data_IF_571546467144
#
_entry.id   IF_571546467144
#
_cell.length_a   1.000
_cell.length_b   1.000
_cell.length_c   1.000
_cell.angle_alpha   90.00
_cell.angle_beta   90.00
_cell.angle_gamma   90.00
#
_symmetry.space_group_name_H-M   'P 1'
#
loop_
_entity.id
_entity.type
_entity.pdbx_description
1 polymer ?
#
# COMPACT_ATOMS: atom_id res chain seq x y z
N UNK A 1 -0.58 6.42 -12.33
CA UNK A 1 -1.76 6.24 -12.04
C UNK A 1 -2.59 5.67 -13.08
N UNK A 2 -3.53 4.85 -13.04
CA UNK A 2 -4.63 4.48 -14.21
C UNK A 2 -5.56 5.70 -14.50
N UNK A 3 -6.38 5.80 -15.69
CA UNK A 3 -7.41 6.72 -15.46
C UNK A 3 -8.74 6.75 -14.77
N UNK A 4 -8.61 8.08 -14.20
CA UNK A 4 -10.08 7.34 -12.98
C UNK A 4 -9.84 7.86 -11.57
N UNK A 5 -8.16 7.13 -10.70
CA UNK A 5 -8.19 7.62 -9.92
C UNK A 5 -8.09 8.95 -9.27
N UNK A 6 -8.20 9.64 -8.16
CA UNK A 6 -7.75 10.79 -7.60
C UNK A 6 -6.59 10.67 -6.87
N UNK A 7 -5.52 11.02 -6.70
CA UNK A 7 -4.54 10.91 -5.93
C UNK A 7 -5.25 11.56 -4.43
N UNK A 8 -4.62 11.02 -3.85
CA UNK A 8 -4.61 11.60 -2.27
C UNK A 8 -3.44 11.75 -1.38
N UNK A 9 -3.17 12.76 -1.72
CA UNK A 9 -1.93 13.49 -1.00
C UNK A 9 -1.57 13.38 0.19
N UNK A 10 -3.26 13.34 1.12
CA UNK A 10 -2.59 13.57 2.79
C UNK A 10 -3.67 12.88 3.36
N UNK A 11 -3.91 12.81 4.73
CA UNK A 11 -5.03 12.20 5.74
C UNK A 11 -6.01 12.96 5.25
N UNK A 12 -6.04 14.30 5.41
CA UNK A 12 -7.38 14.78 5.14
C UNK A 12 -8.43 14.56 3.77
N UNK A 13 -7.17 14.69 3.00
CA UNK A 13 -7.76 13.76 1.36
C UNK A 13 -8.26 12.05 1.37
N UNK A 14 -7.72 11.66 2.36
CA UNK A 14 -7.87 9.85 2.83
C UNK A 14 -9.13 9.95 3.77
N UNK A 15 -9.21 10.63 4.76
CA UNK A 15 -10.78 11.09 5.18
C UNK A 15 -11.75 11.54 4.77
N UNK A 16 -11.80 12.31 4.17
CA UNK A 16 -12.94 12.79 3.00
C UNK A 16 -13.36 11.15 2.07
N UNK A 17 -12.66 10.91 1.45
CA UNK A 17 -12.90 9.82 0.52
C UNK A 17 -13.43 8.62 1.62
N UNK A 18 -12.94 8.15 2.78
CA UNK A 18 -13.66 7.58 3.59
C UNK A 18 -14.93 7.59 3.89
N UNK A 19 -15.50 9.40 4.15
CA UNK A 19 -16.50 9.28 4.78
C UNK A 19 -17.57 9.63 3.83
N UNK A 20 -16.93 9.89 2.36
CA UNK A 20 -18.04 10.19 0.95
C UNK A 20 -17.75 8.41 0.51
N UNK A 21 -17.65 7.25 1.63
CA UNK A 21 -18.29 5.87 0.68
C UNK A 21 -16.87 5.41 0.19
N UNK A 22 -16.05 5.81 -0.66
CA UNK A 22 -15.15 5.95 -1.86
C UNK A 22 -14.40 4.73 -1.42
N UNK A 23 -14.43 3.92 -3.19
CA UNK A 23 -13.14 2.41 -2.80
C UNK A 23 -12.22 3.24 -2.61
N UNK A 24 -11.26 2.52 -2.41
CA UNK A 24 -9.59 3.45 -2.24
C UNK A 24 -8.77 2.01 -2.55
N UNK A 25 -7.79 2.23 -3.82
CA UNK A 25 -6.69 2.09 -4.05
C UNK A 25 -5.47 2.38 -2.88
N UNK A 26 -5.29 1.49 -2.08
CA UNK A 26 -3.78 1.61 -1.06
C UNK A 26 -2.58 1.09 -1.07
N UNK A 27 -1.99 2.34 -1.19
CA UNK A 27 -0.69 1.69 -1.62
C UNK A 27 -0.02 2.16 0.24
N UNK A 28 0.91 0.64 0.23
CA UNK A 28 1.32 0.92 1.35
C UNK A 28 2.96 1.65 1.72
N UNK A 29 3.48 1.68 0.77
CA UNK A 29 4.60 2.73 0.22
C UNK A 29 4.62 3.96 1.13
N UNK A 30 3.36 4.35 -0.05
CA UNK A 30 2.95 5.85 0.07
C UNK A 30 2.01 6.01 1.76
N UNK A 31 1.64 5.29 2.47
CA UNK A 31 1.05 5.22 3.54
C UNK A 31 2.54 5.35 4.88
N UNK A 32 3.52 4.50 4.53
CA UNK A 32 4.66 4.95 5.67
C UNK A 32 5.55 6.14 5.07
N UNK A 33 5.50 6.52 3.75
CA UNK A 33 6.46 8.09 3.29
C UNK A 33 5.64 8.92 3.81
N UNK A 34 3.78 8.75 4.04
CA UNK A 34 2.91 9.74 4.29
C UNK A 34 3.51 10.48 6.19
N UNK A 35 3.68 8.79 6.41
CA UNK A 35 3.91 8.74 8.40
C UNK A 35 4.65 9.29 8.29
N UNK A 36 5.78 9.25 8.07
CA UNK A 36 6.97 9.57 7.75
C UNK A 36 6.98 11.31 8.08
N UNK A 37 6.30 11.48 6.86
CA UNK A 37 6.76 13.08 6.75
C UNK A 37 5.70 13.97 7.56
N UNK A 38 4.74 13.11 8.38
CA UNK A 38 3.47 13.50 9.27
C UNK A 38 2.64 14.24 8.46
N UNK A 39 2.18 13.93 7.64
CA UNK A 39 0.93 14.47 6.67
C UNK A 39 -0.49 12.90 6.42
N UNK A 40 0.01 12.19 7.28
CA UNK A 40 -0.97 11.31 7.46
C UNK A 40 -1.35 10.70 9.06
N UNK A 41 -1.91 11.28 10.01
CA UNK A 41 -2.29 10.96 10.93
C UNK A 41 -2.63 9.73 11.76
N UNK A 42 -2.33 9.06 12.46
CA UNK A 42 -2.52 8.03 12.91
C UNK A 42 -4.11 7.54 13.13
N UNK A 43 -4.54 8.46 13.67
CA UNK A 43 -5.97 8.19 13.88
C UNK A 43 -6.96 8.47 12.19
N UNK A 44 -6.11 8.76 11.06
CA UNK A 44 -6.65 8.36 10.00
C UNK A 44 -6.41 6.97 9.41
N UNK A 45 -5.17 7.00 9.72
CA UNK A 45 -4.11 5.46 9.35
C UNK A 45 -5.08 4.38 9.88
N UNK A 46 -5.27 4.89 11.17
CA UNK A 46 -6.38 3.79 12.06
C UNK A 46 -7.76 3.38 11.43
N UNK A 47 -8.29 4.39 11.16
CA UNK A 47 -9.41 4.25 10.40
C UNK A 47 -9.22 3.64 8.54
N UNK A 48 -8.30 3.63 8.20
CA UNK A 48 -8.35 3.50 6.67
C UNK A 48 -7.88 2.25 6.72
N UNK A 49 -6.57 1.31 7.56
CA UNK A 49 -6.47 0.09 7.85
C UNK A 49 -7.84 -0.55 8.40
N UNK A 50 -8.68 -0.27 8.94
CA UNK A 50 -9.87 -0.83 9.71
C UNK A 50 -11.29 -0.69 7.89
N UNK A 51 -10.88 0.35 7.04
CA UNK A 51 -11.69 0.95 5.92
C UNK A 51 -12.39 -0.79 5.02
N UNK A 52 -13.81 -0.48 5.43
CA UNK A 52 -14.18 -2.35 4.41
C UNK A 52 -14.07 -1.66 2.85
N UNK A 53 -14.36 -0.68 2.39
CA UNK A 53 -14.51 -0.66 1.07
C UNK A 53 -12.70 -0.05 0.22
N UNK A 54 -12.08 -1.04 0.54
CA UNK A 54 -10.90 -0.66 -0.18
C UNK A 54 -10.44 -1.91 -1.51
N UNK A 55 -10.38 -1.15 -2.80
CA UNK A 55 -10.35 -2.12 -3.89
C UNK A 55 -9.42 -2.84 -4.15
N UNK A 56 -7.73 -2.24 -3.69
CA UNK A 56 -6.62 -3.45 -4.18
C UNK A 56 -5.90 -2.48 -3.21
N UNK A 57 -4.70 -3.47 -2.75
CA UNK A 57 -3.68 -2.96 -1.90
C UNK A 57 -2.51 -3.22 -2.29
N UNK A 58 -1.85 -2.24 -3.02
CA UNK A 58 -0.39 -1.89 -4.07
C UNK A 58 0.97 -2.47 -2.68
N UNK A 59 1.38 -3.03 -2.99
CA UNK A 59 3.00 -3.89 -2.12
C UNK A 59 4.13 -3.53 -3.04
N UNK A 60 4.99 -2.50 -2.18
CA UNK A 60 6.86 -1.99 -2.32
C UNK A 60 7.15 -2.00 -1.25
N UNK A 61 8.25 -1.88 -0.90
CA UNK A 61 9.29 -1.21 -0.13
C UNK A 61 9.57 0.17 -0.57
N UNK A 62 9.32 1.38 0.51
CA UNK A 62 9.58 2.39 0.76
C UNK A 62 11.49 1.98 1.18
N UNK A 63 12.13 3.37 0.63
CA UNK A 63 13.11 3.52 1.53
C UNK A 63 13.93 5.11 1.51
N UNK A 64 14.36 5.01 2.65
CA UNK A 64 14.54 6.57 3.34
C UNK A 64 13.58 7.60 2.86
N UNK A 65 12.24 6.98 3.46
CA UNK A 65 11.15 7.76 2.98
C UNK A 65 10.89 8.33 1.85
N UNK A 66 11.15 7.52 0.35
CA UNK A 66 11.05 7.78 -0.88
C UNK A 66 10.50 6.58 -1.06
N UNK A 67 9.69 6.68 -2.78
CA UNK A 67 8.89 6.03 -3.35
C UNK A 67 9.83 4.95 -4.15
N UNK A 68 10.70 3.80 -3.65
CA UNK A 68 11.69 3.81 -4.43
C UNK A 68 11.10 2.00 -4.96
N UNK A 69 9.70 1.40 -4.92
CA UNK A 69 8.63 0.37 -5.55
C UNK A 69 10.28 -0.65 -5.21
N UNK A 70 10.83 -0.68 -4.59
CA UNK A 70 11.72 -1.61 -3.87
C UNK A 70 11.29 -2.83 -3.41
N UNK A 71 12.38 -4.59 -3.66
CA UNK A 71 11.72 -5.34 -3.19
C UNK A 71 11.01 -5.63 -1.75
N UNK A 72 10.27 -6.06 -1.50
CA UNK A 72 9.27 -6.62 -0.15
C UNK A 72 10.45 -7.46 0.75
N UNK A 73 10.36 -7.49 2.04
CA UNK A 73 11.15 -7.69 3.01
C UNK A 73 10.81 -8.02 4.04
N UNK A 74 11.32 -8.53 5.33
CA UNK A 74 10.16 -9.05 6.46
C UNK A 74 10.43 -7.41 7.41
N UNK A 75 10.92 -6.48 6.95
CA UNK A 75 10.47 -4.86 7.51
C UNK A 75 9.87 -4.14 6.45
N UNK A 76 9.31 -4.75 5.10
CA UNK A 76 8.05 -4.08 4.76
C UNK A 76 6.68 -3.70 5.17
N UNK A 77 6.97 -2.22 4.84
CA UNK A 77 5.79 -2.00 6.15
C UNK A 77 4.33 -1.99 5.36
N UNK A 78 3.11 -2.76 6.49
CA UNK A 78 1.80 -2.92 6.05
C UNK A 78 1.77 -4.03 5.29
N UNK A 79 2.87 -4.98 5.18
CA UNK A 79 2.90 -6.55 4.52
C UNK A 79 1.64 -7.31 5.16
N UNK A 80 1.48 -7.21 6.45
CA UNK A 80 0.65 -8.39 7.50
C UNK A 80 -0.41 -8.04 7.09
N UNK A 81 -1.09 -6.73 6.58
CA UNK A 81 -1.84 -6.05 6.39
C UNK A 81 -2.52 -6.46 5.46
N UNK A 82 -1.79 -6.55 4.32
CA UNK A 82 -1.68 -6.26 3.06
C UNK A 82 -1.82 -7.80 2.86
N UNK A 83 -0.95 -9.34 3.72
CA UNK A 83 -1.60 -10.21 3.75
C UNK A 83 -2.87 -10.55 4.47
N UNK A 84 -3.29 -10.18 4.92
CA UNK A 84 -4.79 -10.47 5.55
C UNK A 84 -5.89 -9.89 4.86
N UNK A 85 -5.53 -8.66 3.93
CA UNK A 85 -6.42 -8.14 2.71
C UNK A 85 -6.73 -9.02 2.12
N UNK A 86 -5.51 -9.65 1.42
CA UNK A 86 -5.54 -11.06 0.05
C UNK A 86 -6.01 -11.73 0.84
N UNK A 87 -5.90 -12.90 1.78
CA UNK A 87 -6.75 -13.53 2.15
C UNK A 87 -8.60 -13.07 2.26
N UNK A 88 -9.02 -11.94 2.40
CA UNK A 88 -10.66 -12.14 2.80
C UNK A 88 -11.06 -11.48 0.97
N UNK A 89 -10.30 -11.61 0.25
CA UNK A 89 -10.06 -11.74 -1.30
C UNK A 89 -10.37 -10.10 -1.99
N UNK A 90 -9.28 -9.20 -0.80
CA UNK A 90 -8.46 -7.82 -1.82
C UNK A 90 -7.64 -8.17 -2.55
N UNK A 91 -7.77 -8.01 -3.88
CA UNK A 91 -6.21 -8.10 -4.77
C UNK A 91 -5.35 -7.19 -4.15
N UNK A 92 -4.05 -7.86 -4.20
CA UNK A 92 -2.95 -7.78 -3.41
C UNK A 92 -1.90 -7.40 -4.72
N UNK A 93 -1.67 -6.03 -5.08
CA UNK A 93 -0.47 -5.83 -6.38
C UNK A 93 0.70 -5.78 -5.85
N UNK A 94 1.81 -6.70 -6.26
CA UNK A 94 3.03 -6.21 -6.24
C UNK A 94 3.80 -5.10 -7.08
N UNK A 95 4.18 -4.30 -6.58
CA UNK A 95 4.33 -3.13 -7.44
C UNK A 95 5.78 -2.84 -7.33
N UNK A 96 6.57 -3.60 -6.83
CA UNK A 96 8.34 -3.40 -6.78
C UNK A 96 8.66 -3.42 -8.24
N UNK A 97 9.80 -3.16 -9.23
CA UNK A 97 10.55 -3.40 -9.90
C UNK A 97 11.15 -4.26 -10.29
N UNK A 98 10.29 -5.88 -10.62
CA UNK A 98 10.47 -7.11 -11.18
C UNK A 98 11.27 -7.00 -12.42
N UNK A 99 11.23 -6.03 -13.09
CA UNK A 99 12.22 -6.66 -14.15
C UNK A 99 13.76 -5.95 -13.70
N UNK A 100 13.73 -5.59 -12.74
CA UNK A 100 15.62 -5.78 -11.91
C UNK A 100 15.68 -6.74 -11.29
N UNK A 101 14.80 -7.69 -11.06
CA UNK A 101 15.42 -8.59 -10.22
C UNK A 101 15.36 -10.03 -11.19
N UNK A 102 16.48 -10.64 -10.17
CA UNK A 102 16.64 -12.05 -10.73
C UNK A 102 15.73 -12.98 -10.94
N UNK A 103 15.44 -14.10 -11.57
CA UNK A 103 13.74 -14.93 -11.61
C UNK A 103 13.96 -15.87 -10.13
N UNK A 104 14.97 -15.83 -9.39
CA UNK A 104 14.39 -16.58 -8.00
C UNK A 104 14.43 -15.18 -7.07
N UNK A 105 14.80 -14.11 -7.11
CA UNK A 105 13.99 -13.09 -6.51
C UNK A 105 12.67 -12.86 -6.60
N UNK A 106 11.96 -12.89 -8.03
CA UNK A 106 10.76 -12.50 -8.45
C UNK A 106 10.16 -13.41 -7.37
N UNK A 107 10.57 -14.80 -7.68
CA UNK A 107 9.62 -15.98 -7.21
C UNK A 107 9.66 -15.69 -5.28
N UNK A 108 10.99 -15.26 -4.80
CA UNK A 108 11.07 -14.81 -3.41
C UNK A 108 9.95 -13.44 -3.55
N UNK A 109 9.68 -12.52 -4.18
CA UNK A 109 8.51 -11.24 -3.70
C UNK A 109 6.92 -12.26 -4.09
N UNK A 110 6.70 -13.22 -4.96
CA UNK A 110 5.41 -13.61 -5.16
C UNK A 110 5.26 -14.67 -3.72
N UNK A 111 6.29 -14.94 -3.20
CA UNK A 111 6.10 -15.85 -2.00
C UNK A 111 5.99 -15.30 -0.94
N UNK A 112 6.06 -13.62 -0.79
CA UNK A 112 5.81 -12.96 0.75
C UNK A 112 4.07 -12.85 0.67
N UNK A 113 3.15 -12.79 -0.47
CA UNK A 113 1.92 -12.82 0.21
C UNK A 113 1.39 -13.90 -0.21
N UNK A 114 2.12 -15.32 -0.44
CA UNK A 114 1.08 -16.42 0.09
C UNK A 114 1.57 -16.86 1.40
#
# INVERSE_FOLDING_TARGET
MYPGYAALANGDQIAAAMDEGRWIAVDVAHLDIQKYHGVLADAVLNRLLAYERVAEVHVSTSQDARDSHAKLTASTWGIEWARSRLATGTPVILECYMHKLTHEERLEQVAWLI
#
